data_IF_897497854974
#
_entry.id   IF_897497854974
#
_cell.length_a   1.000
_cell.length_b   1.000
_cell.length_c   1.000
_cell.angle_alpha   90.00
_cell.angle_beta   90.00
_cell.angle_gamma   90.00
#
_symmetry.space_group_name_H-M   'P 1'
#
loop_
_entity.id
_entity.type
_entity.pdbx_description
1 polymer ?
#
# COMPACT_ATOMS: atom_id res chain seq x y z
N UNK A 1 31.97 35.11 15.43
CA UNK A 1 31.17 34.80 14.28
C UNK A 1 31.49 33.76 13.07
N UNK A 2 32.26 32.21 14.19
CA UNK A 2 32.57 31.54 13.38
C UNK A 2 31.60 29.89 13.66
N UNK A 3 30.99 30.24 14.97
CA UNK A 3 30.56 28.75 15.65
C UNK A 3 29.35 28.70 14.99
N UNK A 4 28.47 30.01 14.93
CA UNK A 4 27.03 29.99 13.95
C UNK A 4 27.04 29.02 12.54
N UNK A 5 27.79 29.64 12.07
CA UNK A 5 27.87 28.56 10.53
C UNK A 5 27.98 27.25 10.30
N UNK A 6 28.74 26.58 11.85
CA UNK A 6 28.71 25.23 11.51
C UNK A 6 27.73 24.98 12.21
N UNK A 7 26.80 25.44 12.82
CA UNK A 7 25.30 24.47 13.35
C UNK A 7 24.60 24.41 12.22
N UNK A 8 24.55 25.54 11.52
CA UNK A 8 23.64 25.69 10.04
C UNK A 8 23.52 24.09 9.05
N UNK A 9 24.82 23.68 9.16
CA UNK A 9 25.17 22.30 8.38
C UNK A 9 25.02 21.09 9.05
N UNK A 10 24.89 20.74 10.18
CA UNK A 10 24.57 19.82 11.10
C UNK A 10 22.87 19.73 10.66
N UNK A 11 22.22 20.54 10.38
CA UNK A 11 20.70 20.52 10.27
C UNK A 11 20.27 20.31 9.27
N UNK A 12 20.90 20.27 7.93
CA UNK A 12 20.74 19.88 6.72
C UNK A 12 21.10 18.40 6.63
N UNK A 13 21.75 17.58 7.03
CA UNK A 13 22.06 16.18 7.06
C UNK A 13 21.13 15.66 7.56
N UNK A 14 20.06 16.13 8.62
CA UNK A 14 19.14 15.23 9.42
C UNK A 14 17.92 15.47 8.85
N UNK A 15 17.60 15.54 7.51
CA UNK A 15 16.76 15.72 6.53
C UNK A 15 16.22 14.36 6.45
N UNK A 16 15.25 13.99 7.10
CA UNK A 16 14.76 12.90 6.97
C UNK A 16 13.85 12.85 5.16
N UNK A 17 14.45 11.88 4.68
CA UNK A 17 13.86 12.05 3.45
C UNK A 17 12.60 10.85 3.87
N UNK A 18 11.17 11.97 2.93
CA UNK A 18 10.09 10.86 3.43
C UNK A 18 10.38 9.44 2.92
N UNK A 19 10.41 9.07 3.79
CA UNK A 19 10.48 7.31 3.69
C UNK A 19 8.93 6.58 3.26
N UNK A 20 8.43 6.65 2.16
CA UNK A 20 7.60 5.87 1.85
C UNK A 20 6.57 4.48 2.51
N UNK A 21 6.90 5.23 3.91
CA UNK A 21 6.56 3.80 5.17
C UNK A 21 4.85 4.01 4.81
N UNK A 22 4.31 3.43 3.94
CA UNK A 22 2.49 3.17 4.51
C UNK A 22 2.39 2.15 5.30
N UNK A 23 2.21 2.61 6.67
CA UNK A 23 2.04 2.32 7.80
C UNK A 23 1.17 3.52 7.89
N UNK A 24 -0.37 3.58 8.05
CA UNK A 24 -0.88 4.50 8.65
C UNK A 24 -2.51 3.67 8.87
N UNK A 25 -2.86 2.98 9.92
CA UNK A 25 -3.87 2.44 10.13
C UNK A 25 -4.91 3.44 10.31
N UNK A 26 -5.21 4.46 9.78
CA UNK A 26 -5.88 4.86 9.34
C UNK A 26 -6.22 4.54 7.87
N UNK A 27 -7.79 4.96 7.90
CA UNK A 27 -8.54 4.85 6.37
C UNK A 27 -8.15 5.72 5.14
N UNK A 28 -6.69 5.97 5.23
CA UNK A 28 -5.89 6.92 3.95
C UNK A 28 -6.16 6.06 2.76
N UNK A 29 -7.34 7.01 2.08
CA UNK A 29 -7.14 6.71 0.93
C UNK A 29 -5.73 6.75 -0.28
N UNK A 30 -5.85 5.90 -1.04
CA UNK A 30 -4.63 5.82 -1.66
C UNK A 30 -4.60 7.06 -2.42
N UNK A 31 -3.58 7.88 -2.45
CA UNK A 31 -3.08 9.01 -3.36
C UNK A 31 -2.37 8.98 -4.74
N UNK A 32 -1.98 7.44 -4.67
CA UNK A 32 -1.17 7.60 -6.09
C UNK A 32 -1.09 5.73 -5.88
N UNK A 33 -1.50 4.63 -7.15
CA UNK A 33 -1.33 3.26 -7.48
C UNK A 33 0.20 2.96 -8.11
N UNK A 34 0.48 1.38 -7.91
CA UNK A 34 1.32 1.20 -8.71
C UNK A 34 1.11 1.53 -10.05
N UNK A 35 2.19 1.26 -10.56
CA UNK A 35 1.84 0.71 -12.41
C UNK A 35 2.76 -0.48 -12.29
N UNK A 36 3.63 -0.82 -11.52
CA UNK A 36 4.29 -1.78 -12.01
C UNK A 36 3.70 -3.18 -11.28
N UNK A 37 3.52 -4.49 -11.77
CA UNK A 37 2.80 -5.37 -11.32
C UNK A 37 3.72 -6.14 -10.21
N UNK A 38 2.94 -6.23 -8.65
CA UNK A 38 3.41 -6.77 -7.72
C UNK A 38 3.23 -8.26 -7.85
N UNK A 39 4.22 -9.35 -7.24
CA UNK A 39 3.99 -10.33 -7.47
C UNK A 39 2.57 -10.87 -6.68
N UNK A 40 1.90 -11.61 -7.27
CA UNK A 40 0.70 -12.47 -6.52
C UNK A 40 0.88 -13.10 -5.10
N UNK A 41 2.18 -13.57 -4.74
CA UNK A 41 2.56 -14.66 -4.31
C UNK A 41 3.32 -14.05 -2.99
N UNK A 42 3.07 -12.91 -2.93
CA UNK A 42 3.52 -12.27 -1.60
C UNK A 42 2.49 -11.82 -1.22
N UNK A 43 0.89 -11.45 -1.74
CA UNK A 43 -0.01 -10.84 -1.27
C UNK A 43 -0.67 -11.77 -0.36
N UNK A 44 -1.47 -11.96 0.34
CA UNK A 44 -1.91 -12.13 1.62
C UNK A 44 -3.65 -11.81 1.66
N UNK A 45 -3.67 -10.68 1.63
CA UNK A 45 -5.27 -9.89 1.36
C UNK A 45 -5.33 -8.61 0.63
N UNK A 46 -6.50 -8.43 0.28
CA UNK A 46 -7.05 -7.11 -0.60
C UNK A 46 -8.08 -6.53 -0.04
N UNK A 47 -8.00 -4.92 -0.23
CA UNK A 47 -9.13 -4.72 0.56
C UNK A 47 -9.42 -3.30 -0.82
N UNK A 48 -10.59 -3.14 -1.30
CA UNK A 48 -11.18 -1.99 -2.14
C UNK A 48 -11.53 -0.66 -1.23
N UNK A 49 -10.60 -0.06 -2.09
CA UNK A 49 -11.55 1.78 -2.16
C UNK A 49 -12.00 2.73 -2.49
N UNK A 50 -13.60 2.64 -3.09
CA UNK A 50 -14.00 3.34 -3.71
C UNK A 50 -14.00 4.44 -3.29
N UNK A 51 -14.91 4.93 -4.31
CA UNK A 51 -15.81 6.70 -4.07
C UNK A 51 -16.70 6.85 -3.16
N UNK A 52 -17.40 5.36 -3.48
CA UNK A 52 -18.75 5.22 -1.91
C UNK A 52 -17.84 5.33 -0.73
N UNK A 53 -16.49 4.82 -0.81
CA UNK A 53 -15.73 5.22 0.88
C UNK A 53 -15.36 6.60 0.91
N UNK A 54 -15.71 7.48 0.39
CA UNK A 54 -15.19 8.92 0.64
C UNK A 54 -13.52 9.03 -0.53
N UNK A 55 -12.96 8.33 -1.17
CA UNK A 55 -12.45 8.52 -1.58
C UNK A 55 -12.11 9.05 -2.74
N UNK A 56 -11.13 9.95 -3.19
CA UNK A 56 -11.47 10.79 -4.53
C UNK A 56 -10.97 9.70 -5.96
N UNK A 57 -9.68 8.80 -5.44
CA UNK A 57 -9.41 8.00 -6.72
C UNK A 57 -9.19 6.22 -6.32
N UNK A 58 -10.21 5.53 -6.90
CA UNK A 58 -11.13 4.37 -6.92
C UNK A 58 -9.35 3.48 -6.65
N UNK A 59 -9.27 2.84 -6.18
CA UNK A 59 -7.91 1.45 -5.97
C UNK A 59 -8.70 0.34 -5.10
N UNK A 60 -7.46 -0.54 -5.22
CA UNK A 60 -7.15 -1.66 -4.43
C UNK A 60 -6.07 -1.75 -3.47
N UNK A 61 -6.22 -1.84 -2.26
CA UNK A 61 -5.16 -2.01 -1.13
C UNK A 61 -4.73 -3.47 -1.14
N UNK A 62 -3.45 -3.88 -1.30
CA UNK A 62 -3.13 -5.20 -1.14
C UNK A 62 -2.19 -5.01 -0.35
N UNK A 63 -2.52 -6.18 0.71
CA UNK A 63 -1.84 -6.36 1.83
C UNK A 63 -0.89 -7.80 1.85
N UNK A 64 0.47 -7.13 2.31
CA UNK A 64 1.69 -8.26 2.26
C UNK A 64 1.72 -9.66 2.69
N UNK A 65 2.25 -10.08 3.11
CA UNK A 65 2.51 -11.22 3.75
C UNK A 65 3.27 -11.22 5.15
N UNK A 66 3.95 -9.85 4.84
CA UNK A 66 4.74 -9.20 5.48
C UNK A 66 3.72 -8.02 6.55
N UNK A 67 3.01 -7.49 5.80
CA UNK A 67 1.52 -6.46 6.54
C UNK A 67 1.79 -5.36 5.68
N UNK A 68 2.64 -5.15 5.11
CA UNK A 68 2.83 -3.73 4.27
C UNK A 68 1.40 -3.88 3.58
N UNK A 69 1.47 -2.56 2.98
CA UNK A 69 -0.20 -2.04 2.24
C UNK A 69 0.56 -1.79 0.94
N UNK A 70 0.11 -2.18 -0.28
CA UNK A 70 0.50 -1.31 -1.59
C UNK A 70 -0.69 -0.91 -2.28
N UNK A 71 -0.84 0.15 -2.70
CA UNK A 71 -2.02 0.25 -4.05
C UNK A 71 -1.70 0.15 -5.44
N UNK A 72 -2.72 -0.78 -5.96
CA UNK A 72 -3.09 -0.74 -6.87
C UNK A 72 -3.93 -0.40 -7.82
N UNK A 73 -4.24 -0.09 -9.19
CA UNK A 73 -4.98 0.31 -10.07
C UNK A 73 -6.12 -0.53 -10.74
N UNK A 74 -7.28 -0.56 -10.72
CA UNK A 74 -8.76 -1.35 -11.00
C UNK A 74 -8.39 -2.19 -12.13
N UNK A 75 -7.61 -1.21 -13.05
CA UNK A 75 -7.90 -1.43 -14.65
C UNK A 75 -7.15 -2.33 -14.83
N UNK A 76 -5.67 -2.80 -14.47
CA UNK A 76 -4.73 -3.46 -14.81
C UNK A 76 -5.10 -5.29 -14.55
N UNK A 77 -4.66 -5.92 -15.82
CA UNK A 77 -5.48 -7.21 -15.74
C UNK A 77 -4.64 -7.96 -14.78
N UNK A 78 -3.17 -7.97 -14.29
CA UNK A 78 -2.67 -8.74 -13.27
C UNK A 78 -3.52 -8.34 -11.89
N UNK A 79 -3.73 -7.40 -11.68
CA UNK A 79 -4.55 -6.87 -10.18
C UNK A 79 -5.45 -8.11 -10.54
N UNK A 80 -6.19 -7.88 -10.88
CA UNK A 80 -7.63 -8.80 -11.32
C UNK A 80 -7.04 -10.33 -11.40
N UNK A 81 -5.71 -10.93 -11.65
CA UNK A 81 -5.34 -12.09 -11.70
C UNK A 81 -5.22 -12.40 -10.20
N UNK A 82 -4.74 -11.41 -9.40
CA UNK A 82 -4.62 -11.62 -7.88
C UNK A 82 -5.81 -11.82 -7.17
N UNK A 83 -6.67 -10.98 -7.69
CA UNK A 83 -7.92 -10.85 -6.51
C UNK A 83 -8.79 -12.14 -7.28
N UNK A 84 -8.80 -13.11 -7.91
CA UNK A 84 -9.60 -13.69 -8.39
C UNK A 84 -8.71 -15.16 -7.59
N UNK A 85 -7.21 -15.16 -7.62
CA UNK A 85 -6.74 -16.04 -6.75
C UNK A 85 -6.94 -15.85 -5.17
N UNK A 86 -6.88 -15.08 -4.35
CA UNK A 86 -6.98 -14.52 -3.23
C UNK A 86 -8.71 -14.58 -3.14
N UNK A 87 -9.74 -14.69 -3.44
CA UNK A 87 -10.81 -14.80 -3.53
C UNK A 87 -11.47 -16.38 -3.31
N UNK A 88 -10.52 -17.26 -4.40
CA UNK A 88 -10.65 -18.38 -4.28
C UNK A 88 -10.35 -19.50 -2.93
N UNK A 89 -8.85 -18.71 -2.55
CA UNK A 89 -8.56 -19.32 -1.24
C UNK A 89 -9.15 -18.84 -0.03
N UNK A 90 -10.04 -17.94 -0.31
CA UNK A 90 -10.75 -17.54 1.00
C UNK A 90 -12.19 -18.21 1.11
N UNK A 91 -12.15 -18.42 -0.11
CA UNK A 91 -13.70 -19.26 -0.24
C UNK A 91 -13.29 -20.74 0.22
N UNK A 92 -12.13 -20.85 -0.27
CA UNK A 92 -11.85 -22.81 0.68
C UNK A 92 -11.62 -22.06 1.89
N UNK A 93 -11.19 -21.01 2.61
CA UNK A 93 -10.85 -21.10 4.16
C UNK A 93 -12.42 -21.20 4.34
N UNK A 94 -13.14 -20.17 4.15
CA UNK A 94 -14.58 -20.15 4.45
C UNK A 94 -15.37 -21.81 4.78
N UNK A 95 -15.43 -22.36 3.61
CA UNK A 95 -16.00 -23.62 3.80
C UNK A 95 -15.04 -24.76 4.51
N UNK A 96 -13.96 -24.96 4.73
CA UNK A 96 -12.87 -25.42 6.26
C UNK A 96 -13.50 -25.18 7.65
N UNK A 97 -13.73 -23.92 7.64
CA UNK A 97 -14.28 -23.35 8.94
C UNK A 97 -15.84 -23.88 9.32
N UNK A 98 -16.27 -24.40 8.65
CA UNK A 98 -18.05 -24.53 8.62
C UNK A 98 -17.81 -26.13 8.94
#
# INVERSE_FOLDING_TARGET
MALLLTLSLLVLWTSPAPTLSGTNDAEDCCLSVTQNPIPGYIIRNFRYLLIKDGCRVPAVVFTTVRGRQLCAPLDQPWVERIIRRLQRTSAKMKHRSS
#
